data_IF_123652027312
#
_entry.id   IF_123652027312
#
_cell.length_a   1.000
_cell.length_b   1.000
_cell.length_c   1.000
_cell.angle_alpha   90.00
_cell.angle_beta   90.00
_cell.angle_gamma   90.00
#
_symmetry.space_group_name_H-M   'P 1'
#
loop_
_entity.id
_entity.type
_entity.pdbx_description
1 polymer ?
#
# COMPACT_ATOMS: atom_id res chain seq x y z
N UNK A 1 32.48 -12.74 -0.75
CA UNK A 1 32.16 -12.16 -2.49
C UNK A 1 30.36 -11.84 -2.04
N UNK A 2 29.98 -10.65 -2.23
CA UNK A 2 28.59 -10.58 -2.33
C UNK A 2 28.39 -10.80 -3.91
N UNK A 3 27.46 -11.84 -3.61
CA UNK A 3 26.59 -12.23 -4.94
C UNK A 3 26.00 -11.14 -5.91
N UNK A 4 26.79 -10.82 -7.18
CA UNK A 4 25.84 -10.06 -8.13
C UNK A 4 23.61 -10.76 -7.85
N UNK A 5 23.44 -9.44 -6.64
CA UNK A 5 21.82 -10.30 -6.46
C UNK A 5 21.39 -9.83 -8.29
N UNK A 6 21.36 -10.71 -9.11
CA UNK A 6 20.26 -10.74 -10.02
C UNK A 6 19.02 -10.35 -9.66
N UNK A 7 18.46 -9.22 -10.04
CA UNK A 7 17.40 -8.44 -10.07
C UNK A 7 16.54 -9.50 -10.25
N UNK A 8 15.47 -9.73 -9.68
CA UNK A 8 14.42 -11.28 -9.51
C UNK A 8 14.36 -11.39 -10.70
N UNK A 9 14.46 -12.51 -12.02
CA UNK A 9 13.95 -12.59 -12.98
C UNK A 9 12.41 -12.21 -13.44
N UNK A 10 11.95 -12.58 -12.46
CA UNK A 10 10.31 -11.65 -12.63
C UNK A 10 9.78 -10.56 -13.45
N UNK A 11 11.68 -9.37 -12.60
CA UNK A 11 11.29 -8.18 -13.77
C UNK A 11 11.57 -8.46 -15.32
N UNK A 12 12.56 -8.85 -15.53
CA UNK A 12 12.50 -9.15 -16.64
C UNK A 12 11.57 -9.69 -17.90
N UNK A 13 10.26 -9.92 -17.06
CA UNK A 13 9.17 -10.87 -17.50
C UNK A 13 8.04 -10.30 -17.51
N UNK A 14 8.12 -8.73 -16.75
CA UNK A 14 7.38 -7.76 -17.08
C UNK A 14 7.26 -7.23 -18.12
N UNK A 15 7.34 -6.97 -19.39
CA UNK A 15 6.77 -6.43 -20.36
C UNK A 15 5.54 -5.63 -20.67
N UNK A 16 4.30 -6.52 -19.96
CA UNK A 16 3.05 -6.20 -19.97
C UNK A 16 2.80 -5.16 -18.65
N UNK A 17 3.60 -4.73 -18.19
CA UNK A 17 3.36 -3.25 -17.08
C UNK A 17 4.00 -2.13 -17.79
N UNK A 18 2.72 -1.43 -17.73
CA UNK A 18 2.69 0.03 -18.23
C UNK A 18 3.75 1.01 -17.36
N UNK A 19 4.77 1.38 -17.55
CA UNK A 19 5.77 2.16 -16.74
C UNK A 19 6.54 3.15 -17.44
N UNK A 20 5.89 4.57 -17.12
CA UNK A 20 6.39 5.48 -17.78
C UNK A 20 7.63 6.36 -17.49
N UNK A 21 8.61 6.17 -18.25
CA UNK A 21 10.01 6.82 -18.28
C UNK A 21 9.76 7.66 -18.48
N UNK A 22 10.84 8.55 -18.18
CA UNK A 22 11.18 10.04 -18.26
C UNK A 22 11.99 9.97 -19.59
N UNK A 23 12.02 11.24 -20.07
CA UNK A 23 12.49 11.63 -21.19
C UNK A 23 14.52 11.36 -20.46
N UNK A 24 15.33 10.77 -21.36
CA UNK A 24 16.62 10.91 -21.46
C UNK A 24 17.01 12.61 -21.02
N UNK A 25 17.96 12.75 -20.11
CA UNK A 25 18.17 13.87 -19.41
C UNK A 25 17.04 15.16 -18.87
N UNK A 26 15.93 14.41 -18.78
CA UNK A 26 15.15 15.14 -18.02
C UNK A 26 15.43 15.09 -16.26
N UNK A 27 15.34 16.24 -15.53
CA UNK A 27 15.65 16.27 -13.84
C UNK A 27 14.55 15.13 -14.10
N UNK A 28 14.53 14.73 -12.61
CA UNK A 28 13.72 13.67 -11.81
C UNK A 28 13.03 14.36 -11.03
N UNK A 29 11.83 14.24 -11.38
CA UNK A 29 10.53 14.52 -10.22
C UNK A 29 10.57 14.29 -8.77
N UNK A 30 10.11 15.46 -8.04
CA UNK A 30 9.84 14.99 -6.57
C UNK A 30 8.60 14.21 -6.10
N UNK A 31 9.15 12.83 -5.82
CA UNK A 31 8.40 11.68 -5.29
C UNK A 31 7.11 12.54 -4.37
N UNK A 32 6.05 11.95 -5.00
CA UNK A 32 4.57 12.55 -4.59
C UNK A 32 3.93 11.29 -3.22
N UNK A 33 4.09 12.14 -1.45
CA UNK A 33 3.64 10.96 -0.79
C UNK A 33 2.24 9.96 -1.13
N UNK A 34 2.13 9.02 -0.74
CA UNK A 34 2.06 7.94 -0.80
C UNK A 34 1.77 7.04 -0.10
N UNK A 35 0.82 6.33 0.46
CA UNK A 35 0.32 4.89 1.20
C UNK A 35 0.16 3.77 0.80
N UNK A 36 0.17 2.99 1.33
CA UNK A 36 -0.59 1.45 0.62
C UNK A 36 -0.87 0.63 1.41
N UNK A 37 -2.00 -0.70 1.52
CA UNK A 37 -2.15 -1.50 2.74
C UNK A 37 -1.88 -2.66 2.12
N UNK A 38 -1.53 -3.53 2.74
CA UNK A 38 -1.63 -4.83 3.10
C UNK A 38 -2.70 -5.51 3.62
N UNK A 39 -3.65 -5.37 2.98
CA UNK A 39 -4.73 -5.69 3.66
C UNK A 39 -4.77 -7.80 3.76
N UNK A 40 -4.51 -7.79 4.63
CA UNK A 40 -4.46 -9.65 5.01
C UNK A 40 -6.24 -10.46 5.66
N UNK A 41 -5.73 -11.79 5.99
CA UNK A 41 -6.96 -12.23 6.43
C UNK A 41 -6.41 -14.05 6.55
N UNK A 42 -7.09 -14.41 7.66
CA UNK A 42 -6.46 -15.84 8.10
C UNK A 42 -7.09 -16.84 6.81
N UNK A 43 -6.39 -17.92 6.40
CA UNK A 43 -7.48 -18.70 5.93
C UNK A 43 -6.79 -20.09 6.30
N UNK A 44 -7.25 -21.06 7.33
CA UNK A 44 -6.83 -22.25 7.68
C UNK A 44 -5.36 -21.90 8.81
N UNK A 45 -3.97 -22.66 7.78
CA UNK A 45 -2.69 -22.29 8.35
C UNK A 45 -2.40 -21.55 7.48
N UNK A 46 -2.66 -20.80 6.98
CA UNK A 46 -2.18 -19.40 5.97
C UNK A 46 -2.76 -18.09 5.88
N UNK A 47 -1.72 -17.06 5.27
CA UNK A 47 -2.29 -15.77 5.39
C UNK A 47 -2.63 -15.67 3.90
N UNK A 48 -4.32 -14.97 3.62
CA UNK A 48 -3.91 -14.25 2.00
C UNK A 48 -3.40 -12.68 2.35
N UNK A 49 -3.79 -12.32 0.88
CA UNK A 49 -3.14 -10.67 1.22
C UNK A 49 -4.28 -10.57 -0.05
N UNK A 50 -4.98 -9.24 -0.07
CA UNK A 50 -5.45 -8.67 -0.92
C UNK A 50 -5.56 -8.15 -2.19
N UNK A 51 -4.98 -8.18 -3.39
CA UNK A 51 -4.38 -7.57 -4.53
C UNK A 51 -5.67 -7.18 -5.77
N UNK A 52 -5.55 -6.41 -5.91
CA UNK A 52 -5.82 -5.69 -7.21
C UNK A 52 -5.35 -5.09 -8.37
N UNK A 53 -5.47 -5.74 -9.70
CA UNK A 53 -5.23 -5.52 -10.60
C UNK A 53 -5.23 -4.06 -10.97
N UNK A 54 -4.39 -3.33 -11.85
CA UNK A 54 -4.41 -1.74 -11.93
C UNK A 54 -4.96 -2.00 -13.61
N UNK A 55 -5.93 -0.75 -13.78
CA UNK A 55 -6.54 -0.77 -15.41
C UNK A 55 -5.46 -0.29 -16.14
N UNK A 56 -5.04 -0.95 -17.14
CA UNK A 56 -3.77 -0.84 -18.30
C UNK A 56 -3.28 0.25 -18.95
N UNK A 57 -4.57 1.46 -18.49
CA UNK A 57 -4.32 2.59 -18.90
C UNK A 57 -3.57 3.83 -17.73
N UNK A 58 -3.51 3.08 -16.59
CA UNK A 58 -2.90 3.93 -15.76
C UNK A 58 -1.70 3.47 -15.42
N UNK A 59 -1.12 4.51 -14.59
CA UNK A 59 0.95 4.06 -14.15
C UNK A 59 1.01 2.97 -13.79
N UNK A 60 1.50 1.64 -14.05
CA UNK A 60 1.83 0.37 -13.83
C UNK A 60 0.66 -0.25 -13.83
N UNK A 61 -0.13 -0.05 -14.83
CA UNK A 61 -1.26 -0.86 -15.71
C UNK A 61 -1.08 -2.59 -16.03
N UNK A 62 -1.89 -2.74 -15.43
CA UNK A 62 -1.77 -4.22 -15.82
C UNK A 62 -1.27 -5.44 -14.64
N UNK A 63 -0.31 -4.41 -13.96
CA UNK A 63 0.09 -4.94 -12.73
C UNK A 63 -0.78 -5.48 -11.82
N UNK A 64 -0.55 -6.81 -10.59
CA UNK A 64 -1.32 -6.56 -9.65
C UNK A 64 -0.60 -5.99 -8.34
N UNK A 65 -1.45 -5.17 -7.59
CA UNK A 65 -0.83 -4.18 -6.80
C UNK A 65 -1.60 -4.02 -5.56
N UNK A 66 -1.51 -3.99 -4.17
CA UNK A 66 -2.17 -3.54 -3.00
C UNK A 66 -2.73 -2.17 -3.18
N UNK A 67 -3.91 -2.17 -2.80
CA UNK A 67 -5.26 -1.09 -2.32
C UNK A 67 -3.59 0.27 -1.82
N UNK A 68 -4.09 1.14 -2.47
CA UNK A 68 -3.28 2.56 -2.35
C UNK A 68 -3.12 3.69 -2.84
N UNK A 69 -2.90 4.83 -2.59
CA UNK A 69 -2.31 5.96 -3.97
C UNK A 69 -1.96 6.78 -2.93
N UNK A 70 -2.34 8.40 -3.20
CA UNK A 70 -1.29 9.52 -2.69
C UNK A 70 -2.04 9.78 -1.80
N UNK A 71 -1.35 10.60 -0.75
CA UNK A 71 -2.01 11.72 0.00
C UNK A 71 -2.78 12.76 -0.46
N UNK A 72 -4.00 13.00 -0.15
CA UNK A 72 -4.82 14.23 -0.47
C UNK A 72 -4.76 15.12 0.48
N UNK A 73 -4.96 16.30 0.40
CA UNK A 73 -5.11 17.54 1.03
C UNK A 73 -6.41 16.68 2.64
N UNK A 74 -7.44 16.16 2.38
CA UNK A 74 -8.15 15.92 3.34
C UNK A 74 -7.58 14.62 3.81
N UNK A 75 -6.54 14.66 3.74
CA UNK A 75 -5.60 13.29 5.01
C UNK A 75 -4.87 14.22 5.65
N UNK A 76 -4.30 15.88 5.59
CA UNK A 76 -3.87 16.27 6.35
C UNK A 76 -5.03 17.57 6.88
N UNK A 77 -6.04 16.90 7.02
CA UNK A 77 -7.41 18.29 8.21
C UNK A 77 -7.02 17.84 9.22
N UNK A 78 -7.05 19.03 10.27
CA UNK A 78 -6.05 18.79 11.65
C UNK A 78 -7.10 18.05 12.54
N UNK A 79 -8.49 18.43 12.03
CA UNK A 79 -10.03 18.34 12.64
C UNK A 79 -10.07 16.39 12.27
N UNK A 80 -9.92 16.01 11.39
CA UNK A 80 -10.08 14.07 11.01
C UNK A 80 -9.34 14.01 11.99
N UNK A 81 -7.95 14.08 12.59
CA UNK A 81 -7.09 13.55 13.73
C UNK A 81 -7.84 13.14 15.19
N UNK A 82 -8.88 13.92 15.52
CA UNK A 82 -9.58 13.78 16.43
C UNK A 82 -10.57 12.42 16.07
N UNK A 83 -11.03 12.03 14.93
CA UNK A 83 -11.14 10.50 14.45
C UNK A 83 -10.20 9.57 14.59
N UNK A 84 -8.92 9.80 15.00
CA UNK A 84 -8.39 8.58 14.75
C UNK A 84 -7.99 7.69 16.14
N UNK A 85 -8.16 6.26 16.23
CA UNK A 85 -7.75 5.58 17.16
C UNK A 85 -6.55 5.34 17.99
N UNK A 86 -5.95 5.12 19.10
CA UNK A 86 -4.83 4.75 19.50
C UNK A 86 -3.30 4.79 19.11
N UNK A 87 -3.41 6.19 18.21
CA UNK A 87 -2.12 6.85 17.41
C UNK A 87 -2.26 8.21 17.15
N UNK A 88 -1.29 8.88 18.00
CA UNK A 88 -1.26 10.66 17.62
C UNK A 88 -0.44 10.45 16.46
N UNK A 89 -0.46 12.12 16.22
CA UNK A 89 0.16 12.90 14.86
C UNK A 89 2.08 12.79 15.55
N UNK A 90 2.40 13.09 16.54
CA UNK A 90 3.53 12.73 16.88
C UNK A 90 4.06 11.91 17.27
N UNK A 91 3.24 10.44 17.46
CA UNK A 91 3.39 8.98 18.05
C UNK A 91 4.00 8.61 15.95
N UNK A 92 3.01 8.64 15.24
CA UNK A 92 3.22 8.45 14.14
C UNK A 92 4.69 9.03 13.23
N UNK A 93 4.50 10.32 13.55
CA UNK A 93 5.87 11.15 13.00
C UNK A 93 6.99 10.51 13.36
N UNK A 94 6.97 10.48 14.56
CA UNK A 94 8.16 9.44 15.48
C UNK A 94 9.01 8.39 14.45
N UNK A 95 7.39 7.38 13.90
CA UNK A 95 7.88 6.40 13.75
C UNK A 95 7.74 6.43 11.78
N UNK A 96 7.69 7.01 11.99
CA UNK A 96 8.04 7.28 10.13
C UNK A 96 9.26 8.42 10.05
N UNK A 97 9.97 8.39 11.02
CA UNK A 97 10.92 9.85 11.08
C UNK A 97 10.84 10.75 10.51
N UNK A 98 9.81 11.81 10.44
CA UNK A 98 9.23 13.12 9.87
C UNK A 98 8.70 14.35 10.97
N UNK A 99 9.34 15.46 10.34
CA UNK A 99 8.81 16.03 11.88
C UNK A 99 7.27 16.39 12.05
N UNK A 100 6.50 16.35 11.24
CA UNK A 100 4.64 16.12 11.94
C UNK A 100 4.32 15.66 10.18
N UNK A 101 3.03 15.58 10.38
CA UNK A 101 2.24 15.03 9.58
C UNK A 101 2.34 13.57 9.49
N UNK A 102 3.28 12.80 10.15
CA UNK A 102 3.21 11.22 10.26
C UNK A 102 1.60 10.97 10.10
N UNK A 103 0.81 11.32 11.06
CA UNK A 103 -0.41 10.63 11.06
C UNK A 103 -1.48 10.44 9.88
N UNK A 104 -1.22 11.56 8.95
CA UNK A 104 -1.82 11.31 7.35
C UNK A 104 -1.83 10.19 6.53
N UNK A 105 -0.82 9.72 6.24
CA UNK A 105 -0.38 8.30 5.89
C UNK A 105 -1.09 7.21 6.36
N UNK A 106 -1.20 7.23 7.92
CA UNK A 106 -1.95 6.34 7.81
C UNK A 106 -4.23 6.77 7.51
N UNK A 107 -4.28 7.50 7.82
CA UNK A 107 -5.77 8.53 7.58
C UNK A 107 -5.66 7.77 6.05
N UNK A 108 -4.91 8.17 4.53
CA UNK A 108 -4.89 8.20 3.44
C UNK A 108 -4.57 6.65 2.98
N UNK A 109 -4.08 5.68 4.39
CA UNK A 109 -3.93 4.28 3.51
C UNK A 109 -5.48 3.65 4.51
N UNK A 110 -5.98 4.24 5.22
CA UNK A 110 -7.54 3.73 5.43
C UNK A 110 -8.15 4.33 4.37
N UNK A 111 -8.22 5.89 3.92
CA UNK A 111 -9.25 6.09 2.97
C UNK A 111 -8.75 5.30 1.52
N UNK A 112 -7.64 5.03 0.81
CA UNK A 112 -7.64 4.60 -0.03
C UNK A 112 -8.14 3.18 0.07
N UNK A 113 -7.63 2.43 0.81
CA UNK A 113 -8.28 1.40 1.12
C UNK A 113 -9.82 0.93 1.34
N UNK A 114 -10.66 2.31 1.46
CA UNK A 114 -12.15 1.88 1.45
C UNK A 114 -12.61 2.44 -0.33
N UNK A 115 -11.82 3.35 -0.22
CA UNK A 115 -12.11 4.10 -1.98
C UNK A 115 -11.76 2.68 -3.02
N UNK A 116 -10.76 1.75 -2.64
CA UNK A 116 -10.34 0.82 -4.19
C UNK A 116 -10.94 -0.30 -3.83
N UNK A 117 -11.45 -1.12 -2.48
CA UNK A 117 -11.29 -2.33 -2.21
C UNK A 117 -12.75 -2.14 -1.64
N UNK A 118 -13.42 -0.99 -0.61
CA UNK A 118 -14.43 -0.72 0.03
C UNK A 118 -14.57 -1.54 1.40
N UNK A 119 -13.06 -1.67 1.91
CA UNK A 119 -12.61 -1.71 3.34
C UNK A 119 -12.74 -0.71 4.11
N UNK A 120 -13.53 -0.68 5.14
CA UNK A 120 -13.37 1.03 6.47
C UNK A 120 -12.75 0.25 7.38
N UNK A 121 -11.47 0.61 7.92
CA UNK A 121 -10.76 0.46 9.17
C UNK A 121 -11.96 1.35 9.95
N UNK A 122 -12.50 1.28 10.76
CA UNK A 122 -12.62 1.73 11.65
C UNK A 122 -13.58 1.25 13.01
N UNK A 123 -13.19 1.92 14.10
CA UNK A 123 -14.20 1.62 15.55
C UNK A 123 -15.78 1.89 15.26
N UNK A 124 -16.81 1.46 15.90
CA UNK A 124 -18.18 1.51 16.43
C UNK A 124 -17.31 2.60 17.79
N UNK A 125 -18.03 3.63 18.40
CA UNK A 125 -18.20 3.98 19.52
C UNK A 125 -17.98 3.14 20.93
N UNK A 126 -18.55 2.14 20.69
CA UNK A 126 -18.27 1.11 21.83
C UNK A 126 -17.43 0.41 21.73
N UNK A 127 -16.23 0.73 20.81
CA UNK A 127 -14.73 -0.35 20.50
C UNK A 127 -14.90 -1.38 19.66
N UNK A 128 -16.11 -1.44 19.23
CA UNK A 128 -15.92 -2.84 18.14
C UNK A 128 -15.90 -2.54 16.78
N UNK A 129 -14.81 -3.41 16.23
CA UNK A 129 -14.19 -3.23 14.83
C UNK A 129 -15.70 -2.95 13.87
N UNK A 130 -15.98 -2.10 13.40
CA UNK A 130 -17.35 -1.42 12.33
C UNK A 130 -16.86 -2.47 11.08
N UNK A 131 -18.45 -2.67 10.81
CA UNK A 131 -18.97 -3.26 9.82
C UNK A 131 -20.62 -3.25 9.80
N UNK A 132 -20.94 -3.15 8.46
CA UNK A 132 -22.41 -2.65 8.33
C UNK A 132 -23.37 -3.33 8.95
N UNK A 133 -24.50 -3.01 9.64
CA UNK A 133 -24.98 -3.42 10.85
C UNK A 133 -26.04 -4.21 9.86
N UNK A 134 -26.64 -2.94 8.76
CA UNK A 134 -27.97 -3.38 8.06
C UNK A 134 -27.79 -2.62 6.47
N UNK A 135 -28.65 -2.46 5.91
CA UNK A 135 -29.09 -2.36 4.60
C UNK A 135 -29.31 -0.22 4.42
N UNK A 136 -29.42 -0.05 5.59
CA UNK A 136 -28.96 1.51 5.34
C UNK A 136 -27.39 2.01 5.71
N UNK A 137 -26.76 1.61 6.54
CA UNK A 137 -25.80 1.63 6.71
C UNK A 137 -24.82 1.44 5.62
N UNK A 138 -24.70 0.53 4.89
CA UNK A 138 -24.59 -0.50 3.28
C UNK A 138 -24.44 0.87 2.27
N UNK A 139 -25.66 0.87 2.04
CA UNK A 139 -25.94 2.51 1.33
C UNK A 139 -25.48 3.83 1.79
N UNK A 140 -25.16 3.95 3.01
CA UNK A 140 -24.14 4.83 3.24
C UNK A 140 -22.79 5.06 2.63
N UNK A 141 -22.16 4.02 3.34
CA UNK A 141 -20.90 3.10 3.01
C UNK A 141 -20.86 3.44 1.04
N UNK A 142 -21.41 2.68 0.13
CA UNK A 142 -21.82 2.50 -1.41
C UNK A 142 -21.84 4.73 -1.35
N UNK A 143 -22.31 4.96 -0.86
CA UNK A 143 -22.58 6.48 -1.25
C UNK A 143 -21.23 7.47 -1.23
N UNK A 144 -20.77 6.67 0.04
CA UNK A 144 -19.54 7.82 0.42
C UNK A 144 -18.39 7.31 -0.31
N UNK A 145 -18.24 5.97 -0.71
CA UNK A 145 -17.31 5.37 -1.53
C UNK A 145 -17.77 5.60 -2.89
N UNK A 146 -18.43 6.27 -3.62
CA UNK A 146 -18.47 6.71 -4.73
C UNK A 146 -18.17 8.45 -4.52
N UNK A 147 -18.29 8.97 -3.51
CA UNK A 147 -17.75 10.37 -3.58
C UNK A 147 -16.69 10.40 -3.23
N UNK A 148 -16.10 9.74 -2.45
CA UNK A 148 -14.39 9.36 -2.94
C UNK A 148 -13.87 9.04 -3.85
N UNK A 149 -14.38 8.00 -4.71
CA UNK A 149 -14.13 8.27 -5.90
C UNK A 149 -13.58 8.86 -7.05
N UNK A 150 -14.64 10.10 -6.73
CA UNK A 150 -14.93 10.98 -7.49
C UNK A 150 -13.96 11.97 -7.05
N UNK A 151 -13.08 11.82 -5.88
CA UNK A 151 -11.81 12.74 -5.06
C UNK A 151 -13.04 14.36 -4.18
N UNK A 152 -14.32 13.76 -3.71
CA UNK A 152 -14.72 14.74 -2.67
C UNK A 152 -14.26 14.26 -1.71
N UNK A 153 -13.84 15.01 -0.70
CA UNK A 153 -13.40 15.03 0.68
C UNK A 153 -13.87 14.79 1.76
N UNK A 154 -14.96 13.35 1.78
CA UNK A 154 -15.99 13.29 2.05
C UNK A 154 -15.73 12.28 3.50
N UNK A 155 -14.76 11.76 3.87
CA UNK A 155 -14.42 10.95 4.56
C UNK A 155 -14.40 11.24 6.03
N UNK A 156 -14.18 12.49 6.44
CA UNK A 156 -14.54 12.87 8.27
C UNK A 156 -15.97 12.81 8.01
N UNK A 157 -17.02 13.37 7.01
CA UNK A 157 -18.14 13.53 7.12
C UNK A 157 -18.81 12.09 7.27
N UNK A 158 -18.38 11.09 6.61
CA UNK A 158 -18.31 9.37 6.97
C UNK A 158 -18.82 9.33 8.85
N UNK A 159 -17.52 9.75 8.96
CA UNK A 159 -16.90 9.46 10.06
C UNK A 159 -17.67 10.19 11.13
N UNK A 160 -18.34 11.20 10.90
CA UNK A 160 -19.40 12.31 11.94
C UNK A 160 -20.14 11.35 11.33
N UNK A 161 -20.73 11.01 10.91
CA UNK A 161 -22.31 10.29 10.28
C UNK A 161 -22.54 9.37 10.85
N UNK A 162 -21.82 8.15 11.14
CA UNK A 162 -21.68 6.51 11.36
C UNK A 162 -21.10 6.88 13.07
N UNK A 163 -21.09 7.77 13.46
CA UNK A 163 -20.35 8.46 14.53
C UNK A 163 -18.91 7.30 14.85
N UNK A 164 -18.09 6.94 13.98
CA UNK A 164 -16.55 6.27 13.50
C UNK A 164 -15.69 7.09 14.36
N UNK A 165 -14.17 5.93 14.48
CA UNK A 165 -13.14 6.50 14.58
C UNK A 165 -12.37 5.57 13.91
N UNK A 166 -11.26 6.22 12.82
CA UNK A 166 -10.12 5.84 12.13
C UNK A 166 -9.34 4.61 12.84
N UNK A 167 -9.38 3.47 12.54
CA UNK A 167 -9.05 2.22 13.59
C UNK A 167 -7.12 2.28 12.85
N UNK A 168 -6.08 3.44 13.33
CA UNK A 168 -5.03 3.76 12.94
C UNK A 168 -4.04 2.81 13.45
N UNK A 169 -4.55 2.77 14.47
CA UNK A 169 -3.70 1.81 15.81
C UNK A 169 -3.56 0.08 14.68
N UNK A 170 -4.58 -0.20 14.22
CA UNK A 170 -4.54 -1.14 13.82
C UNK A 170 -3.83 -1.55 12.35
N UNK A 171 -2.70 -0.82 11.75
CA UNK A 171 -2.16 -0.45 10.90
C UNK A 171 -0.50 -0.63 11.72
N UNK A 172 0.34 -1.60 11.17
CA UNK A 172 1.49 -1.94 11.31
C UNK A 172 2.29 -1.16 9.87
N UNK A 173 3.63 0.02 10.23
CA UNK A 173 3.93 0.22 9.35
C UNK A 173 5.29 -0.89 8.74
N UNK A 174 5.70 -1.47 7.86
CA UNK A 174 6.57 -2.09 7.29
C UNK A 174 7.69 -2.10 6.63
N UNK A 175 7.55 -0.95 4.84
CA UNK A 175 8.00 -0.61 4.34
C UNK A 175 8.27 0.74 3.74
N UNK A 176 9.25 1.50 3.15
CA UNK A 176 9.49 3.21 2.14
C UNK A 176 10.46 2.59 1.21
N UNK A 177 9.42 2.95 0.19
CA UNK A 177 9.72 2.88 -1.17
C UNK A 177 9.20 4.03 -1.68
N UNK A 178 10.69 4.54 -2.57
CA UNK A 178 10.81 5.90 -3.08
C UNK A 178 10.65 5.36 -4.50
N UNK A 179 10.01 5.54 -5.76
CA UNK A 179 10.11 5.39 -7.12
C UNK A 179 11.92 5.37 -7.80
N UNK A 180 11.84 5.00 -8.35
CA UNK A 180 13.55 5.62 -9.26
C UNK A 180 13.35 6.70 -10.10
N UNK A 181 14.41 7.60 -10.08
CA UNK A 181 14.93 8.95 -10.78
C UNK A 181 14.36 8.81 -12.17
N UNK A 182 14.83 7.62 -13.07
CA UNK A 182 14.51 7.73 -14.30
C UNK A 182 12.84 7.57 -14.64
N UNK A 183 12.36 7.09 -13.58
CA UNK A 183 10.37 7.52 -13.86
C UNK A 183 9.62 8.65 -14.04
N UNK A 184 8.60 8.87 -14.59
CA UNK A 184 8.38 10.27 -14.76
C UNK A 184 7.37 10.52 -13.85
N UNK A 185 6.49 9.84 -12.97
CA UNK A 185 6.33 9.81 -12.33
C UNK A 185 6.73 8.95 -11.18
N UNK A 186 6.74 9.61 -9.60
CA UNK A 186 7.24 9.35 -8.67
C UNK A 186 6.65 9.22 -7.42
N UNK A 187 6.94 8.55 -6.49
CA UNK A 187 6.07 7.98 -5.44
C UNK A 187 6.87 8.31 -4.15
N UNK A 188 6.62 8.66 -2.72
CA UNK A 188 6.98 8.04 -1.83
C UNK A 188 6.37 7.45 -1.13
N UNK A 189 6.34 5.74 -1.81
CA UNK A 189 5.35 5.05 -0.98
C UNK A 189 5.64 4.75 0.31
N UNK A 190 5.03 4.90 1.50
CA UNK A 190 4.71 4.01 2.71
C UNK A 190 3.85 2.60 2.95
N UNK A 191 4.36 1.67 2.74
CA UNK A 191 3.33 0.56 3.18
C UNK A 191 3.18 -0.12 4.29
N UNK A 192 1.82 -0.63 4.88
CA UNK A 192 1.30 -0.54 6.04
C UNK A 192 0.94 -2.14 5.78
N UNK A 193 0.31 -2.97 7.23
CA UNK A 193 -0.28 -3.98 6.81
C UNK A 193 -1.33 -4.04 8.06
N UNK A 194 -2.32 -4.32 7.57
CA UNK A 194 -3.54 -4.20 8.20
C UNK A 194 -4.53 -5.84 7.90
N UNK A 195 -5.20 -6.11 9.44
CA UNK A 195 -6.26 -7.18 9.43
C UNK A 195 -7.54 -6.79 8.86
N UNK A 196 -7.61 -7.73 7.28
CA UNK A 196 -9.00 -7.22 7.33
C UNK A 196 -10.60 -7.58 8.03
N UNK A 197 -11.16 -7.17 8.47
CA UNK A 197 -12.73 -7.23 9.21
C UNK A 197 -13.30 -8.59 8.11
N UNK A 198 -13.87 -9.08 9.24
CA UNK A 198 -14.07 -10.37 8.77
C UNK A 198 -15.75 -10.67 8.30
N UNK A 199 -16.07 -9.41 8.50
CA UNK A 199 -18.06 -9.06 8.02
C UNK A 199 -17.86 -7.92 6.95
N UNK A 200 -16.91 -7.42 6.57
CA UNK A 200 -16.53 -6.55 5.43
C UNK A 200 -16.03 -7.35 4.07
N UNK A 201 -16.51 -7.25 3.12
CA UNK A 201 -16.66 -8.07 1.92
C UNK A 201 -15.15 -7.34 0.87
N UNK A 202 -14.46 -7.40 0.65
CA UNK A 202 -13.20 -6.63 -0.21
C UNK A 202 -13.62 -7.29 -1.70
N UNK A 203 -13.35 -6.00 -2.31
CA UNK A 203 -14.04 -5.53 -3.85
C UNK A 203 -13.82 -4.90 -4.33
N UNK A 204 -12.70 -4.90 -5.62
CA UNK A 204 -12.46 -3.63 -6.42
C UNK A 204 -13.73 -2.50 -7.14
N UNK A 205 -13.19 -1.58 -7.06
CA UNK A 205 -13.70 -0.44 -7.32
C UNK A 205 -14.64 0.00 -8.64
N UNK A 206 -14.00 -1.21 -9.40
CA UNK A 206 -13.95 -1.12 -11.08
C UNK A 206 -13.61 0.13 -11.83
N UNK A 207 -12.86 1.18 -11.52
CA UNK A 207 -12.45 2.41 -12.02
C UNK A 207 -10.66 2.13 -12.37
N UNK A 208 -10.29 2.14 -11.20
CA UNK A 208 -8.69 2.41 -11.45
C UNK A 208 -7.87 0.21 -10.51
N UNK A 209 -9.17 -0.09 -10.72
CA UNK A 209 -9.11 -1.57 -10.17
C UNK A 209 -10.16 -2.60 -11.02
N UNK A 210 -9.54 -3.29 -12.22
CA UNK A 210 -10.20 -4.00 -13.00
C UNK A 210 -10.68 -5.72 -12.49
N UNK A 211 -9.97 -6.21 -11.41
CA UNK A 211 -10.20 -7.08 -11.53
C UNK A 211 -9.04 -7.28 -9.88
N UNK A 212 -9.74 -8.00 -8.77
CA UNK A 212 -9.36 -8.54 -7.21
C UNK A 212 -9.71 -9.37 -6.62
N UNK A 213 -8.61 -10.17 -6.37
CA UNK A 213 -7.86 -11.64 -5.67
C UNK A 213 -7.72 -11.44 -4.01
N UNK A 214 -7.96 -12.45 -2.89
CA UNK A 214 -7.06 -13.20 -2.12
C UNK A 214 -6.34 -13.84 -2.60
N UNK A 215 -5.25 -13.96 -2.12
CA UNK A 215 -4.00 -14.97 -2.92
C UNK A 215 -3.32 -14.63 -1.55
N UNK A 216 -2.51 -16.21 -2.03
CA UNK A 216 -1.15 -16.28 -0.66
C UNK A 216 0.04 -15.63 -0.98
N UNK A 217 0.76 -15.35 -0.20
CA UNK A 217 2.02 -14.30 -0.77
C UNK A 217 2.92 -15.18 -1.98
N UNK A 218 3.14 -16.69 -1.60
CA UNK A 218 3.72 -17.49 -2.49
C UNK A 218 2.98 -17.85 -3.37
N UNK A 219 2.02 -17.57 -3.71
CA UNK A 219 1.08 -17.99 -4.88
C UNK A 219 1.18 -16.77 -5.81
N UNK A 220 1.31 -15.79 -5.70
CA UNK A 220 1.46 -14.27 -5.95
C UNK A 220 2.72 -14.24 -6.78
N UNK A 221 3.58 -14.43 -5.86
CA UNK A 221 5.21 -14.82 -5.93
C UNK A 221 5.44 -15.59 -7.44
N UNK A 222 5.16 -16.97 -6.88
CA UNK A 222 5.11 -18.46 -8.41
C UNK A 222 4.53 -17.65 -9.58
N UNK A 223 3.27 -17.01 -9.24
CA UNK A 223 2.18 -16.57 -10.53
C UNK A 223 3.16 -14.92 -11.03
N UNK A 224 3.74 -14.54 -10.75
CA UNK A 224 4.83 -13.48 -11.25
C UNK A 224 5.84 -13.95 -11.82
N UNK A 225 6.45 -14.91 -11.04
CA UNK A 225 7.76 -15.88 -11.60
C UNK A 225 7.13 -16.57 -13.31
N UNK A 226 5.91 -16.88 -13.42
CA UNK A 226 4.97 -18.11 -14.43
C UNK A 226 4.70 -16.43 -15.40
N UNK A 227 4.95 -15.07 -15.17
CA UNK A 227 3.99 -14.06 -15.98
C UNK A 227 2.64 -13.75 -16.03
N UNK A 228 2.19 -14.63 -15.41
CA UNK A 228 0.72 -14.65 -15.70
C UNK A 228 -0.02 -13.85 -14.15
N UNK A 229 0.72 -13.67 -13.35
CA UNK A 229 0.28 -12.61 -12.12
C UNK A 229 1.48 -11.53 -11.91
N UNK A 230 1.07 -10.30 -12.94
CA UNK A 230 2.34 -9.82 -12.87
C UNK A 230 2.37 -8.41 -11.67
N UNK A 231 3.42 -8.42 -11.16
CA UNK A 231 4.00 -7.62 -9.83
C UNK A 231 5.81 -7.16 -10.04
N UNK A 232 5.46 -6.00 -9.23
CA UNK A 232 6.36 -4.84 -9.59
C UNK A 232 7.22 -5.21 -8.14
N UNK A 233 8.68 -4.84 -8.42
CA UNK A 233 9.86 -5.02 -7.12
C UNK A 233 8.96 -4.57 -5.80
N UNK A 234 8.77 -3.74 -5.37
CA UNK A 234 7.98 -2.88 -4.32
C UNK A 234 7.25 -4.36 -3.71
N UNK A 235 6.18 -4.60 -4.76
CA UNK A 235 5.29 -5.81 -4.49
C UNK A 235 5.79 -6.93 -3.71
N UNK A 236 6.82 -7.63 -4.92
CA UNK A 236 7.81 -8.48 -4.45
C UNK A 236 8.25 -8.90 -2.87
N UNK A 237 8.59 -7.36 -2.43
CA UNK A 237 9.52 -7.56 -1.61
C UNK A 237 8.76 -7.57 -0.30
N UNK A 238 7.42 -6.80 -0.17
CA UNK A 238 6.83 -7.27 0.75
C UNK A 238 5.64 -8.16 1.01
N UNK A 239 5.61 -8.68 -0.49
CA UNK A 239 5.34 -10.46 -0.34
C UNK A 239 6.04 -11.85 0.75
N UNK A 240 7.71 -11.22 0.06
CA UNK A 240 8.61 -11.93 0.42
C UNK A 240 8.98 -11.67 2.18
N UNK A 241 8.62 -10.54 2.42
CA UNK A 241 8.51 -9.90 4.24
C UNK A 241 7.07 -10.79 4.57
N UNK A 242 6.16 -11.30 4.21
CA UNK A 242 5.31 -11.71 4.97
C UNK A 242 4.79 -13.60 4.57
N UNK A 243 5.51 -14.25 3.44
CA UNK A 243 5.89 -15.65 3.60
C UNK A 243 6.66 -16.18 5.07
N UNK A 244 5.48 -17.52 5.09
CA UNK A 244 5.98 -18.17 6.13
C UNK A 244 4.79 -17.58 7.18
N UNK A 245 4.77 -16.46 7.50
CA UNK A 245 3.57 -16.26 8.63
C UNK A 245 2.15 -16.89 8.64
N UNK A 246 1.75 -17.89 9.82
CA UNK A 246 0.60 -18.44 9.76
C UNK A 246 -0.04 -17.97 10.08
N UNK A 247 0.23 -17.36 11.25
CA UNK A 247 -0.84 -16.47 12.05
C UNK A 247 -0.78 -15.15 11.84
N UNK A 248 -2.48 -14.38 11.36
CA UNK A 248 -2.17 -12.68 11.09
C UNK A 248 -1.90 -11.80 12.41
N UNK A 249 -2.06 -12.51 13.51
CA UNK A 249 -2.06 -11.72 15.09
C UNK A 249 -0.37 -11.93 15.47
N UNK A 250 0.15 -12.76 15.07
CA UNK A 250 1.58 -13.06 14.73
C UNK A 250 2.54 -12.03 14.00
N UNK A 251 2.02 -12.11 12.71
CA UNK A 251 2.48 -11.19 11.39
C UNK A 251 2.32 -10.08 12.03
N UNK A 252 1.32 -9.39 12.63
CA UNK A 252 0.69 -8.05 12.95
C UNK A 252 2.10 -7.37 13.80
N UNK A 253 1.88 -8.45 14.94
CA UNK A 253 2.90 -7.99 16.56
C UNK A 253 4.35 -7.91 16.11
N UNK A 254 5.01 -8.52 15.12
CA UNK A 254 6.15 -8.85 14.54
C UNK A 254 6.54 -7.47 13.63
N UNK A 255 5.65 -6.74 12.85
CA UNK A 255 5.82 -6.04 12.02
C UNK A 255 5.59 -4.73 13.22
N UNK A 256 4.53 -4.52 13.93
CA UNK A 256 4.55 -3.35 15.10
C UNK A 256 6.04 -3.29 15.83
N UNK A 257 6.77 -4.11 15.73
CA UNK A 257 8.00 -4.09 16.62
C UNK A 257 9.20 -4.02 16.20
N UNK A 258 9.03 -4.39 14.42
CA UNK A 258 10.14 -3.58 13.71
C UNK A 258 10.03 -2.07 12.69
N UNK A 259 8.73 -1.73 13.23
CA UNK A 259 8.26 -0.56 12.49
C UNK A 259 9.32 0.68 12.65
N UNK A 260 9.71 0.95 13.37
CA UNK A 260 10.46 2.05 14.37
C UNK A 260 11.97 1.61 13.53
N UNK A 261 12.64 0.59 12.39
CA UNK A 261 13.51 0.12 11.63
C UNK A 261 13.66 0.40 10.26
N UNK A 262 12.25 0.93 9.76
CA UNK A 262 11.85 1.15 8.30
C UNK A 262 13.10 1.93 7.75
N UNK A 263 13.40 1.80 6.79
CA UNK A 263 14.33 2.52 5.91
C UNK A 263 13.86 2.49 4.59
N UNK A 264 14.49 4.09 4.41
CA UNK A 264 13.77 4.29 3.04
C UNK A 264 14.52 3.64 1.75
N UNK A 265 13.79 2.89 0.62
CA UNK A 265 14.13 1.92 -0.51
C UNK A 265 14.46 2.90 -1.99
N UNK A 266 14.82 3.27 -2.41
CA UNK A 266 15.08 3.79 -3.47
C UNK A 266 16.44 2.84 -4.65
N UNK A 267 15.23 2.39 -5.42
CA UNK A 267 15.77 1.57 -6.53
C UNK A 267 17.07 2.77 -7.15
N UNK A 268 18.23 2.17 -7.92
CA UNK A 268 18.72 2.49 -8.72
C UNK A 268 19.39 1.73 -10.21
N UNK A 269 18.65 2.21 -11.49
CA UNK A 269 18.99 1.74 -12.08
C UNK A 269 19.79 2.16 -13.25
N UNK A 270 20.84 1.49 -14.06
CA UNK A 270 21.79 1.61 -15.09
C UNK A 270 22.01 0.50 -15.93
N UNK A 271 22.56 1.16 -16.89
CA UNK A 271 22.76 0.00 -18.59
C UNK A 271 24.48 -0.22 -17.79
N UNK A 272 25.06 -1.81 -17.88
CA UNK A 272 26.37 -1.81 -17.63
C UNK A 272 26.39 -3.62 -18.77
N UNK A 273 27.01 -3.39 -19.89
CA UNK A 273 27.31 -4.24 -20.49
C UNK A 273 26.42 -4.55 -21.57
N UNK A 274 25.14 -3.53 -21.50
CA UNK A 274 24.11 -4.08 -22.54
C UNK A 274 23.15 -4.35 -21.95
N UNK A 275 22.96 -4.50 -20.36
CA UNK A 275 22.25 -5.10 -19.47
C UNK A 275 22.10 -4.40 -18.23
N UNK A 276 20.44 -3.89 -18.05
CA UNK A 276 19.55 -3.00 -17.34
C UNK A 276 20.42 -4.04 -16.05
N UNK A 277 20.42 -2.98 -15.16
CA UNK A 277 21.55 -3.51 -13.63
C UNK A 277 20.76 -2.76 -12.29
N UNK A 278 19.95 -3.15 -11.59
CA UNK A 278 19.51 -2.54 -10.43
C UNK A 278 20.06 -2.62 -9.32
N UNK A 279 20.22 -2.05 -8.69
CA UNK A 279 20.82 -1.74 -6.81
C UNK A 279 19.95 -1.47 -6.02
N UNK A 280 20.29 -1.47 -5.00
CA UNK A 280 18.96 -1.15 -3.44
C UNK A 280 19.88 -1.30 -2.41
N UNK A 281 19.72 0.23 -1.59
CA UNK A 281 20.16 0.47 -0.64
C UNK A 281 20.99 -0.62 -0.11
N UNK A 282 22.51 -0.41 0.21
CA UNK A 282 23.50 -1.73 0.73
C UNK A 282 23.94 -2.61 -0.19
N UNK A 283 23.73 -2.10 -1.61
CA UNK A 283 24.59 -3.22 -2.36
C UNK A 283 25.56 -2.30 -2.69
N UNK A 284 26.78 -3.25 -3.15
CA UNK A 284 28.16 -2.66 -3.72
C UNK A 284 28.04 -2.01 -4.82
N UNK A 285 28.65 -0.53 -4.77
CA UNK A 285 28.05 0.17 -5.82
C UNK A 285 27.20 0.84 -5.88
N UNK A 286 26.42 1.16 -4.92
CA UNK A 286 24.52 1.38 -4.35
C UNK A 286 25.48 3.19 -4.68
N UNK A 287 25.90 3.81 -4.09
CA UNK A 287 26.13 4.70 -3.55
C UNK A 287 27.13 5.64 -4.92
N UNK A 288 27.53 4.73 -6.02
CA UNK A 288 28.30 5.41 -6.92
C UNK A 288 27.28 5.33 -8.27
N UNK A 289 26.03 5.83 -8.04
CA UNK A 289 25.05 5.42 -8.92
C UNK A 289 23.97 7.04 -8.66
#
# INVERSE_FOLDING_TARGET
MAKDQEFPEILSKQESVNIQKAEPGAPPTDPKPAATVLLVRALENEIEVFMIKRNAKTNFGGAWVFPGGKLDPVDEEIEINSFCSGLTDEMASQILNVKSGGLNYWIACIRECFEECGVLLAYRENGDLFGASDAGETEILASYRDKLNRGEPVLLELCKQLNLKLAVDRLAYVSHWITPKMEMKRYSTRFFIALAPSDQKAIHDGSEGVESTWITPENAIKGGEKGNFPIILPTIRNLEAIVGFTSTNELLENKIKCQSEVSSIEPKFFMKDGKMIGLLPGDEGYEDH
#
